data_IF_424344131278
#
_entry.id   IF_424344131278
#
_cell.length_a   1.000
_cell.length_b   1.000
_cell.length_c   1.000
_cell.angle_alpha   90.00
_cell.angle_beta   90.00
_cell.angle_gamma   90.00
#
_symmetry.space_group_name_H-M   'P 1'
#
loop_
_entity.id
_entity.type
_entity.pdbx_description
1 polymer ?
#
# COMPACT_ATOMS: atom_id res chain seq x y z
N UNK A 1 6.92 9.90 15.00
CA UNK A 1 5.94 8.42 15.27
C UNK A 1 5.55 7.70 13.93
N UNK A 2 6.24 6.30 14.13
CA UNK A 2 7.03 5.62 12.73
C UNK A 2 6.28 4.28 12.86
N UNK A 3 5.72 3.88 13.67
CA UNK A 3 4.56 2.99 13.48
C UNK A 3 3.22 2.87 14.43
N UNK A 4 1.58 2.65 13.90
CA UNK A 4 0.62 2.66 14.59
C UNK A 4 0.23 1.48 14.97
N UNK A 5 -0.32 0.73 16.13
CA UNK A 5 -0.90 -0.50 16.12
C UNK A 5 -2.41 -0.44 15.42
N UNK A 6 -2.97 -1.52 14.82
CA UNK A 6 -4.38 -1.74 14.93
C UNK A 6 -4.62 -2.82 15.26
N UNK A 7 -6.12 -3.00 15.13
CA UNK A 7 -6.62 -3.95 15.47
C UNK A 7 -7.96 -4.61 14.63
N UNK A 8 -7.84 -5.46 13.81
CA UNK A 8 -8.89 -5.86 13.13
C UNK A 8 -10.02 -7.15 13.99
N UNK A 9 -11.29 -7.11 14.74
CA UNK A 9 -11.26 -8.11 15.13
C UNK A 9 -10.41 -8.72 16.21
N UNK A 10 -9.72 -9.47 16.67
CA UNK A 10 -8.96 -9.83 17.22
C UNK A 10 -7.45 -10.62 16.31
N UNK A 11 -7.38 -10.04 15.16
CA UNK A 11 -5.99 -9.88 14.29
C UNK A 11 -5.90 -8.73 14.72
N UNK A 12 -4.23 -8.40 15.03
CA UNK A 12 -3.57 -7.51 15.83
C UNK A 12 -2.35 -7.31 14.65
N UNK A 13 -1.76 -6.38 14.25
CA UNK A 13 -0.98 -5.76 13.38
C UNK A 13 -0.59 -4.32 13.46
N UNK A 14 0.79 -3.79 13.08
CA UNK A 14 0.97 -2.78 12.79
C UNK A 14 1.28 -1.93 11.50
N UNK A 15 0.93 -1.02 11.39
CA UNK A 15 1.64 -0.21 10.33
C UNK A 15 2.61 0.66 10.67
N UNK A 16 3.50 -0.18 9.63
CA UNK A 16 5.13 0.16 9.75
C UNK A 16 5.84 1.79 8.91
N UNK A 17 6.11 2.38 9.06
CA UNK A 17 6.77 3.52 8.20
C UNK A 17 7.78 3.18 7.66
N UNK A 18 7.82 2.91 6.14
CA UNK A 18 9.27 2.56 5.57
C UNK A 18 10.00 4.04 5.44
N UNK A 19 9.16 5.23 5.57
CA UNK A 19 9.65 6.47 5.13
C UNK A 19 8.92 6.84 3.81
N UNK A 20 9.80 7.76 3.06
CA UNK A 20 9.15 8.32 1.66
C UNK A 20 9.91 8.53 0.46
N UNK A 21 9.29 8.26 -0.70
CA UNK A 21 9.49 9.39 -1.57
C UNK A 21 8.92 10.97 -1.63
N UNK A 22 10.42 11.80 -1.52
CA UNK A 22 9.49 13.63 -2.34
C UNK A 22 9.44 13.50 -4.26
N UNK A 23 8.53 13.95 -4.34
CA UNK A 23 8.56 14.37 -6.04
C UNK A 23 7.98 15.99 -5.98
N UNK A 24 9.24 16.28 -6.90
CA UNK A 24 8.24 18.13 -7.24
C UNK A 24 7.89 17.67 -8.99
N UNK A 25 6.90 18.65 -9.21
CA UNK A 25 6.38 18.94 -10.64
C UNK A 25 5.57 17.61 -10.80
N UNK A 26 4.18 17.28 -10.34
CA UNK A 26 3.57 16.45 -10.43
C UNK A 26 3.10 16.07 -11.42
N UNK A 27 3.38 16.97 -12.84
CA UNK A 27 2.75 16.43 -13.42
C UNK A 27 3.91 16.34 -14.72
N UNK A 28 4.07 15.39 -15.86
CA UNK A 28 3.34 14.60 -16.13
C UNK A 28 3.13 13.09 -15.68
N UNK A 29 3.33 12.97 -14.24
CA UNK A 29 3.35 12.02 -13.53
C UNK A 29 2.76 11.55 -12.98
N UNK A 30 1.32 12.62 -12.46
CA UNK A 30 0.07 12.83 -12.20
C UNK A 30 -0.50 13.44 -13.11
N UNK A 31 -2.20 13.11 -13.44
CA UNK A 31 -2.94 13.09 -14.61
C UNK A 31 -2.22 13.91 -15.81
N UNK A 32 -1.49 13.22 -16.61
CA UNK A 32 -0.45 13.36 -17.52
C UNK A 32 -1.59 13.83 -18.95
N UNK A 33 -2.66 13.61 -19.27
CA UNK A 33 -3.56 14.25 -20.15
C UNK A 33 -4.50 14.71 -19.62
N UNK A 34 -4.18 16.20 -18.51
CA UNK A 34 -4.99 17.29 -18.46
C UNK A 34 -4.17 18.25 -18.92
N UNK A 35 -4.94 19.46 -18.65
CA UNK A 35 -4.52 20.58 -18.43
C UNK A 35 -4.01 21.33 -17.81
N UNK A 36 -2.69 21.81 -17.72
CA UNK A 36 -1.50 21.89 -16.21
C UNK A 36 -2.68 23.23 -15.09
N UNK A 37 -3.29 24.30 -15.44
CA UNK A 37 -3.72 24.54 -15.25
C UNK A 37 -4.79 23.85 -14.29
N UNK A 38 -5.84 22.97 -14.70
CA UNK A 38 -6.83 22.12 -14.04
C UNK A 38 -6.18 20.99 -12.95
N UNK A 39 -4.75 20.94 -13.35
CA UNK A 39 -4.21 20.12 -12.85
C UNK A 39 -3.71 20.91 -11.14
N UNK A 40 -2.69 21.61 -11.39
CA UNK A 40 -2.95 22.51 -10.38
C UNK A 40 -4.19 23.17 -9.47
N UNK A 41 -5.12 23.68 -9.92
CA UNK A 41 -6.22 24.17 -9.17
C UNK A 41 -6.89 22.84 -8.42
N UNK A 42 -6.99 21.20 -8.97
CA UNK A 42 -7.24 19.96 -8.53
C UNK A 42 -6.24 19.60 -7.44
N UNK A 43 -4.85 19.49 -7.47
CA UNK A 43 -4.19 19.69 -6.49
C UNK A 43 -4.47 20.01 -5.44
N UNK A 44 -4.73 21.27 -5.36
CA UNK A 44 -4.92 22.37 -4.29
C UNK A 44 -6.30 22.10 -3.71
N UNK A 45 -7.25 21.80 -4.64
CA UNK A 45 -8.81 21.42 -3.74
C UNK A 45 -8.80 20.03 -3.15
N UNK A 46 -7.91 19.17 -3.69
CA UNK A 46 -8.14 17.49 -3.24
C UNK A 46 -6.93 17.17 -2.23
N UNK A 47 -6.56 18.17 -1.14
CA UNK A 47 -5.50 18.37 0.09
C UNK A 47 -4.86 19.21 0.26
N UNK A 48 -4.51 20.43 -0.58
CA UNK A 48 -3.87 21.48 0.03
C UNK A 48 -2.60 21.47 -1.07
N UNK A 49 -2.25 20.22 -1.76
CA UNK A 49 -1.06 19.82 -1.87
C UNK A 49 -0.61 21.38 -3.18
N UNK A 50 0.62 21.52 -3.44
CA UNK A 50 1.57 22.18 -4.05
C UNK A 50 1.71 21.88 -5.50
N UNK A 51 2.91 22.19 -5.72
CA UNK A 51 3.61 21.38 -7.18
C UNK A 51 4.56 20.17 -6.07
N UNK A 52 4.27 19.98 -5.43
CA UNK A 52 5.06 18.97 -4.71
C UNK A 52 4.23 17.62 -3.66
N UNK A 53 4.88 16.22 -3.51
CA UNK A 53 4.12 15.83 -2.64
C UNK A 53 5.17 14.68 -2.27
N UNK A 54 4.79 14.44 -0.62
CA UNK A 54 5.47 13.52 0.25
C UNK A 54 4.37 11.79 -0.50
N UNK A 55 5.10 10.83 -1.06
CA UNK A 55 4.73 9.85 -0.95
C UNK A 55 5.47 8.85 -0.04
N UNK A 56 4.37 8.48 1.15
CA UNK A 56 4.65 7.72 2.00
C UNK A 56 4.85 6.21 1.52
N UNK A 57 5.59 5.08 2.53
CA UNK A 57 5.91 4.17 2.29
C UNK A 57 5.15 3.46 4.14
N UNK A 58 4.11 3.42 3.65
CA UNK A 58 3.14 2.36 4.86
C UNK A 58 2.89 0.90 4.81
N UNK A 59 3.97 -0.12 5.05
CA UNK A 59 3.87 -1.04 5.03
C UNK A 59 2.80 -1.76 6.34
N UNK A 60 2.41 -2.64 5.85
CA UNK A 60 1.28 -3.55 6.92
C UNK A 60 1.92 -5.01 7.50
N UNK A 61 1.79 -4.62 8.58
CA UNK A 61 2.89 -5.96 9.61
C UNK A 61 1.22 -6.55 10.43
N UNK A 62 1.58 -8.29 10.43
CA UNK A 62 -0.10 -8.63 11.07
C UNK A 62 0.51 -9.86 11.82
N UNK A 63 -0.13 -10.23 13.02
CA UNK A 63 0.11 -11.50 13.64
C UNK A 63 -0.91 -12.04 13.55
N UNK A 64 -1.18 -13.86 13.23
CA UNK A 64 -2.00 -14.46 12.97
C UNK A 64 -1.76 -16.12 13.91
N UNK A 65 -1.82 -15.98 15.17
CA UNK A 65 -1.43 -17.40 15.74
C UNK A 65 0.45 -17.36 15.52
N UNK A 66 1.12 -18.03 14.90
CA UNK A 66 2.66 -18.54 15.04
C UNK A 66 2.99 -17.60 13.89
N UNK A 67 2.68 -17.07 12.91
CA UNK A 67 2.47 -16.51 11.92
C UNK A 67 2.78 -14.74 12.21
N UNK A 68 3.75 -14.49 11.44
CA UNK A 68 4.42 -13.14 10.93
C UNK A 68 4.50 -12.39 9.82
N UNK A 69 3.03 -11.58 9.30
CA UNK A 69 3.59 -11.50 8.04
C UNK A 69 3.25 -9.93 7.58
N UNK A 70 4.10 -9.77 6.70
CA UNK A 70 4.47 -8.67 6.08
C UNK A 70 3.47 -8.44 4.54
N UNK A 71 3.01 -7.43 4.46
CA UNK A 71 2.42 -7.12 2.97
C UNK A 71 2.93 -5.89 2.86
N UNK A 72 4.27 -6.62 2.00
CA UNK A 72 5.12 -5.92 0.92
C UNK A 72 6.43 -5.28 2.32
N UNK A 73 7.33 -4.84 2.03
CA UNK A 73 8.74 -4.89 2.60
C UNK A 73 9.48 -3.71 2.33
N UNK A 74 9.10 -2.81 1.64
CA UNK A 74 9.32 -1.09 1.49
C UNK A 74 10.76 -1.31 0.53
N UNK A 75 10.87 0.37 0.59
CA UNK A 75 12.30 0.50 -0.26
C UNK A 75 14.01 0.25 -0.35
N UNK A 76 13.70 -0.58 0.92
CA UNK A 76 15.38 -0.81 1.03
C UNK A 76 16.23 0.95 0.67
N UNK A 77 17.21 0.42 0.14
CA UNK A 77 17.88 1.53 -0.50
C UNK A 77 17.97 2.68 -1.45
N UNK A 78 16.45 2.07 -2.32
CA UNK A 78 16.04 2.18 -3.70
C UNK A 78 15.02 4.15 -3.81
N UNK A 79 14.93 4.46 -2.41
CA UNK A 79 14.85 5.67 -2.54
C UNK A 79 15.77 6.74 -1.77
N UNK A 80 16.24 6.31 -1.72
CA UNK A 80 17.51 7.17 -0.44
C UNK A 80 17.38 7.07 0.56
N UNK A 81 18.14 8.58 1.36
CA UNK A 81 18.17 8.17 2.79
C UNK A 81 16.90 8.66 3.12
N UNK A 82 15.84 8.91 2.72
CA UNK A 82 14.51 9.23 3.38
C UNK A 82 13.26 8.05 3.00
N UNK A 83 14.00 6.94 2.61
CA UNK A 83 13.30 5.51 3.03
C UNK A 83 14.11 4.39 4.10
N UNK A 84 13.99 3.57 3.50
CA UNK A 84 14.22 2.02 3.64
C UNK A 84 14.83 1.94 5.85
N UNK A 85 13.31 2.03 6.27
CA UNK A 85 13.15 2.46 7.85
C UNK A 85 12.36 1.66 8.14
N UNK A 86 11.59 0.83 7.58
CA UNK A 86 11.37 -0.58 7.82
C UNK A 86 11.60 -1.40 8.82
N UNK A 87 12.69 -2.11 8.88
CA UNK A 87 13.85 -2.90 9.63
C UNK A 87 14.29 -1.76 10.99
N UNK A 88 14.40 -0.78 11.13
CA UNK A 88 14.19 0.08 12.45
C UNK A 88 12.81 -0.06 13.13
N UNK A 89 11.94 0.19 12.26
CA UNK A 89 10.73 0.28 12.56
C UNK A 89 9.96 -0.91 13.03
N UNK A 90 10.18 -2.03 12.60
CA UNK A 90 10.34 -3.41 13.39
C UNK A 90 10.54 -3.88 14.48
N UNK A 91 11.82 -3.37 14.10
CA UNK A 91 12.36 -3.49 15.79
C UNK A 91 11.56 -2.50 16.70
N UNK A 92 11.43 -1.69 16.75
CA UNK A 92 10.85 -0.80 17.55
C UNK A 92 9.45 -1.18 18.33
N UNK A 93 8.81 -2.29 17.50
CA UNK A 93 7.34 -2.35 17.78
C UNK A 93 7.78 -4.00 18.36
N UNK A 94 9.05 -4.35 18.64
CA UNK A 94 9.54 -5.61 19.26
C UNK A 94 9.90 -6.77 18.23
N UNK A 95 10.24 -6.37 16.76
CA UNK A 95 9.79 -8.01 15.74
C UNK A 95 11.19 -7.42 15.00
N UNK A 96 11.72 -8.19 15.12
CA UNK A 96 12.95 -9.10 14.35
C UNK A 96 12.94 -9.60 12.69
N UNK A 97 14.10 -9.20 12.37
CA UNK A 97 13.72 -9.50 10.65
C UNK A 97 13.45 -11.14 10.37
N UNK A 98 14.68 -12.20 11.17
CA UNK A 98 14.27 -13.65 11.68
C UNK A 98 12.54 -14.38 12.07
N UNK A 99 12.05 -13.27 12.53
CA UNK A 99 11.01 -13.85 13.23
C UNK A 99 9.67 -13.66 11.99
N UNK A 100 9.81 -12.84 10.94
CA UNK A 100 8.89 -12.41 9.67
C UNK A 100 8.71 -14.20 9.58
N UNK A 101 7.68 -14.79 9.06
CA UNK A 101 7.19 -15.81 8.44
C UNK A 101 7.02 -16.01 7.01
N UNK A 102 6.20 -14.97 6.99
CA UNK A 102 5.42 -14.75 5.66
C UNK A 102 5.43 -13.12 5.12
N UNK A 103 6.13 -13.35 3.73
CA UNK A 103 6.34 -11.72 3.43
C UNK A 103 5.11 -12.05 2.02
N UNK A 104 4.13 -11.27 1.71
CA UNK A 104 2.87 -10.93 0.91
C UNK A 104 3.31 -9.89 0.03
N UNK A 105 4.08 -10.19 -1.16
CA UNK A 105 4.04 -9.23 -1.89
C UNK A 105 3.08 -8.45 -3.20
N UNK A 106 2.70 -7.71 -2.82
CA UNK A 106 1.85 -6.69 -3.67
C UNK A 106 1.43 -6.94 -5.50
N UNK A 107 2.75 -6.71 -5.48
CA UNK A 107 3.39 -6.24 -6.97
C UNK A 107 5.02 -6.41 -6.56
N UNK A 108 5.41 -5.94 -7.65
CA UNK A 108 7.02 -6.35 -7.52
C UNK A 108 7.33 -5.09 -8.71
N UNK A 109 7.20 -3.74 -7.70
CA UNK A 109 8.32 -2.73 -7.69
C UNK A 109 9.16 -2.61 -6.58
N UNK A 110 9.69 -1.83 -6.77
CA UNK A 110 10.93 -1.58 -6.08
C UNK A 110 10.89 -1.23 -4.49
N UNK A 111 9.99 0.06 -3.82
CA UNK A 111 9.53 0.92 -3.29
C UNK A 111 8.86 -0.70 -2.60
N UNK A 112 8.29 -1.86 -2.65
CA UNK A 112 7.38 -2.65 -2.20
C UNK A 112 8.48 -4.56 -2.09
N UNK A 113 9.24 -4.51 -2.77
CA UNK A 113 10.45 -5.85 -2.30
C UNK A 113 11.46 -5.10 -2.21
N UNK A 114 11.92 -4.30 -2.27
CA UNK A 114 13.33 -2.97 -2.08
C UNK A 114 14.15 -3.80 -0.75
N UNK A 115 13.20 -3.83 0.19
CA UNK A 115 13.76 -4.07 1.79
C UNK A 115 13.58 -5.35 1.69
N UNK A 116 13.65 -6.28 0.95
CA UNK A 116 13.88 -7.83 0.94
C UNK A 116 15.35 -8.55 1.20
N UNK A 117 16.33 -7.08 0.20
CA UNK A 117 17.76 -7.41 -0.03
C UNK A 117 18.42 -6.26 0.83
N UNK A 118 19.68 -7.03 1.35
CA UNK A 118 20.46 -5.88 1.94
C UNK A 118 21.39 -5.21 0.81
N UNK A 119 22.13 -3.85 1.45
CA UNK A 119 23.33 -3.90 0.17
C UNK A 119 24.02 -5.05 -0.15
N UNK A 120 24.75 -6.20 0.36
CA UNK A 120 25.71 -7.24 0.07
C UNK A 120 24.21 -8.09 -0.63
N UNK A 121 23.33 -7.50 -0.90
CA UNK A 121 22.18 -8.66 -2.25
C UNK A 121 21.62 -10.01 -1.12
N UNK A 122 21.91 -9.95 0.56
CA UNK A 122 21.45 -11.20 1.26
C UNK A 122 20.15 -10.65 1.42
N UNK A 123 18.91 -11.67 1.77
CA UNK A 123 17.78 -11.66 2.22
C UNK A 123 18.05 -11.11 3.77
N UNK A 124 17.26 -9.78 3.91
CA UNK A 124 16.91 -9.22 5.51
C UNK A 124 16.25 -10.34 6.19
N UNK A 125 15.11 -11.07 4.92
CA UNK A 125 13.88 -11.72 5.86
C UNK A 125 14.65 -13.43 6.18
N UNK A 126 15.43 -13.86 6.88
CA UNK A 126 15.90 -15.45 6.12
C UNK A 126 15.13 -16.51 6.66
N UNK A 127 14.18 -16.42 7.24
CA UNK A 127 12.99 -17.29 7.35
C UNK A 127 12.13 -17.07 6.92
N UNK A 128 11.14 -15.97 6.24
CA UNK A 128 10.53 -16.07 5.38
C UNK A 128 10.20 -17.18 3.86
N UNK A 129 9.14 -17.19 3.75
CA UNK A 129 8.20 -17.72 2.97
C UNK A 129 7.50 -16.51 2.34
N UNK A 130 7.93 -16.60 0.91
CA UNK A 130 7.67 -14.99 -0.28
C UNK A 130 5.90 -15.79 -1.39
N UNK A 131 4.92 -14.82 -0.75
CA UNK A 131 3.98 -14.88 -1.83
C UNK A 131 3.49 -13.66 -2.75
N UNK A 132 3.74 -13.87 -4.32
CA UNK A 132 3.81 -13.43 -5.08
C UNK A 132 2.13 -13.52 -6.14
N UNK A 133 1.63 -12.96 -6.67
CA UNK A 133 0.33 -12.88 -7.42
C UNK A 133 0.89 -14.07 -9.08
N UNK A 134 0.31 -14.74 -9.29
CA UNK A 134 0.89 -15.45 -10.58
C UNK A 134 0.94 -14.80 -11.60
N UNK A 135 -0.11 -13.66 -12.11
CA UNK A 135 -0.85 -12.85 -12.90
C UNK A 135 0.74 -11.66 -13.10
N UNK A 136 1.26 -11.61 -11.96
CA UNK A 136 2.31 -10.56 -11.48
C UNK A 136 3.50 -11.36 -11.84
N UNK A 137 4.16 -12.31 -11.31
CA UNK A 137 5.18 -13.31 -11.74
C UNK A 137 5.01 -13.99 -12.96
N UNK A 138 4.07 -14.09 -14.09
CA UNK A 138 3.88 -14.24 -15.29
C UNK A 138 4.44 -13.01 -16.06
N UNK A 139 4.09 -12.11 -15.65
CA UNK A 139 4.25 -10.64 -16.42
C UNK A 139 5.99 -10.72 -16.60
N UNK A 140 6.34 -10.15 -15.47
CA UNK A 140 7.72 -10.06 -15.12
C UNK A 140 8.86 -10.99 -15.34
N UNK A 141 8.61 -12.33 -15.74
CA UNK A 141 9.37 -13.22 -16.24
C UNK A 141 9.44 -13.23 -17.62
N UNK A 142 8.19 -12.41 -18.66
CA UNK A 142 7.98 -12.60 -20.03
C UNK A 142 9.92 -12.49 -20.40
N UNK A 143 10.36 -12.69 -21.49
CA UNK A 143 11.25 -12.66 -22.31
C UNK A 143 11.27 -11.12 -22.95
N UNK A 144 9.83 -10.45 -23.25
CA UNK A 144 9.32 -8.90 -23.38
C UNK A 144 8.52 -8.74 -22.35
N UNK A 145 8.13 -7.98 -21.89
CA UNK A 145 6.72 -7.99 -21.26
C UNK A 145 6.13 -6.32 -21.91
N UNK A 146 5.04 -6.50 -21.94
CA UNK A 146 4.52 -5.63 -22.74
C UNK A 146 4.03 -4.34 -22.02
N UNK A 147 4.99 -3.13 -22.18
CA UNK A 147 4.76 -1.90 -21.50
C UNK A 147 3.80 -0.74 -22.67
N UNK A 148 3.53 -1.34 -23.67
CA UNK A 148 3.05 -0.19 -24.66
C UNK A 148 1.43 0.59 -24.47
N UNK A 149 0.69 -0.10 -23.61
CA UNK A 149 -0.07 0.92 -22.56
C UNK A 149 0.18 2.14 -21.70
N UNK A 150 1.66 2.23 -21.14
CA UNK A 150 2.08 2.80 -20.00
C UNK A 150 1.98 4.35 -21.05
N UNK A 151 2.01 5.20 -20.13
CA UNK A 151 2.59 6.69 -20.81
C UNK A 151 3.74 7.02 -20.14
N UNK A 152 4.20 6.16 -19.06
CA UNK A 152 5.94 6.04 -19.32
C UNK A 152 6.75 5.41 -20.51
N UNK A 153 8.12 6.27 -20.62
CA UNK A 153 8.10 6.46 -22.00
C UNK A 153 9.88 5.73 -21.80
N UNK A 154 9.91 5.84 -20.34
CA UNK A 154 11.15 5.17 -20.26
C UNK A 154 11.94 4.17 -18.57
N UNK A 155 12.39 3.86 -18.69
CA UNK A 155 12.97 2.62 -17.27
C UNK A 155 12.42 1.54 -17.14
N UNK A 156 11.51 1.11 -17.89
CA UNK A 156 10.83 -0.47 -18.11
C UNK A 156 12.19 -0.91 -18.25
N UNK A 157 13.02 -1.16 -18.89
CA UNK A 157 14.45 -2.11 -18.93
C UNK A 157 14.96 -2.39 -17.57
N UNK A 158 14.68 -1.56 -16.67
CA UNK A 158 15.54 -1.59 -15.30
C UNK A 158 14.60 -1.71 -14.62
N UNK A 159 13.11 -1.65 -14.78
CA UNK A 159 12.50 -2.44 -13.50
C UNK A 159 12.40 -3.85 -14.11
N UNK A 160 12.60 -4.32 -15.26
CA UNK A 160 11.97 -5.83 -15.82
C UNK A 160 13.51 -6.33 -15.17
N UNK A 161 14.97 -5.67 -15.63
CA UNK A 161 15.84 -6.63 -15.07
C UNK A 161 15.87 -6.72 -13.41
N UNK A 162 15.18 -5.72 -12.42
CA UNK A 162 15.07 -5.87 -11.10
C UNK A 162 13.98 -6.83 -10.60
N UNK A 163 12.81 -6.89 -11.25
CA UNK A 163 11.82 -7.79 -11.23
C UNK A 163 12.46 -9.67 -11.46
N UNK A 164 13.35 -9.38 -12.22
CA UNK A 164 13.94 -10.96 -12.85
C UNK A 164 14.40 -11.62 -11.89
N UNK A 165 15.80 -10.39 -11.29
CA UNK A 165 16.70 -10.30 -10.27
C UNK A 165 16.00 -11.20 -9.26
N UNK A 166 14.94 -10.17 -8.77
CA UNK A 166 14.01 -10.22 -7.33
C UNK A 166 13.77 -11.64 -7.21
N UNK A 167 12.45 -12.09 -8.76
CA UNK A 167 11.99 -13.55 -8.35
C UNK A 167 13.17 -14.69 -8.57
N UNK A 168 14.05 -14.62 -9.16
CA UNK A 168 15.96 -15.24 -9.51
C UNK A 168 15.80 -15.56 -7.60
N UNK A 169 16.17 -15.02 -7.04
CA UNK A 169 16.95 -14.69 -5.87
C UNK A 169 15.71 -15.37 -4.40
N UNK A 170 14.47 -15.12 -4.70
CA UNK A 170 13.87 -15.82 -4.01
C UNK A 170 12.73 -17.20 -4.19
N UNK A 171 13.59 -17.39 -5.75
CA UNK A 171 12.89 -19.08 -5.85
C UNK A 171 12.77 -20.45 -5.06
N UNK A 172 13.42 -20.35 -4.67
CA UNK A 172 13.51 -21.78 -3.33
C UNK A 172 12.69 -21.49 -2.08
N UNK A 173 11.73 -20.34 -1.97
CA UNK A 173 10.75 -20.26 -1.05
C UNK A 173 9.70 -19.34 -1.36
N UNK A 174 9.74 -18.98 -3.09
CA UNK A 174 8.43 -18.64 -3.55
C UNK A 174 7.34 -19.58 -4.08
N UNK A 175 5.87 -18.83 -3.15
CA UNK A 175 4.73 -19.12 -3.42
C UNK A 175 3.81 -18.20 -4.73
N UNK A 176 2.66 -19.13 -4.99
CA UNK A 176 2.06 -17.85 -5.72
C UNK A 176 0.38 -17.81 -5.14
N UNK A 177 -0.19 -16.83 -5.41
CA UNK A 177 -1.59 -16.81 -5.04
C UNK A 177 -2.38 -16.02 -6.12
N UNK A 178 -3.75 -16.14 -6.23
CA UNK A 178 -4.32 -16.10 -7.43
C UNK A 178 -5.48 -15.16 -6.71
N UNK A 179 -6.56 -14.33 -8.14
CA UNK A 179 -7.45 -13.81 -7.23
C UNK A 179 -8.43 -14.42 -6.68
N UNK A 180 -9.38 -14.13 -5.57
CA UNK A 180 -9.88 -14.46 -4.79
C UNK A 180 -9.53 -15.87 -3.34
N UNK A 181 -8.10 -15.80 -3.61
CA UNK A 181 -7.33 -16.94 -2.92
C UNK A 181 -7.73 -16.20 -1.24
N UNK A 182 -7.58 -17.20 -0.28
CA UNK A 182 -7.20 -16.83 0.98
C UNK A 182 -6.03 -17.54 1.61
N UNK A 183 -5.71 -15.73 2.10
CA UNK A 183 -3.97 -16.80 2.81
C UNK A 183 -4.35 -16.76 4.08
N UNK A 184 -3.68 -17.55 4.92
CA UNK A 184 -3.88 -17.86 6.72
C UNK A 184 -4.95 -17.39 7.43
N UNK A 185 -5.81 -17.34 6.95
CA UNK A 185 -7.32 -16.98 7.45
C UNK A 185 -7.59 -15.41 7.53
N UNK A 186 -6.98 -14.78 7.02
CA UNK A 186 -7.19 -12.78 7.49
C UNK A 186 -6.37 -12.47 6.39
N UNK A 187 -6.37 -13.03 5.27
CA UNK A 187 -6.37 -12.24 3.75
C UNK A 187 -7.19 -12.92 2.49
N UNK A 188 -7.93 -11.70 2.26
CA UNK A 188 -8.28 -12.20 0.89
C UNK A 188 -7.62 -11.25 -0.04
N UNK A 189 -7.14 -11.86 -1.07
CA UNK A 189 -6.75 -11.37 -2.30
C UNK A 189 -7.73 -10.85 -3.46
N UNK A 190 -7.67 -9.30 -3.64
CA UNK A 190 -8.32 -8.76 -4.85
C UNK A 190 -7.49 -8.67 -6.06
N UNK A 191 -7.48 -8.93 -7.20
CA UNK A 191 -7.41 -8.78 -8.05
C UNK A 191 -7.42 -7.16 -8.72
N UNK A 192 -6.34 -6.49 -8.69
CA UNK A 192 -6.94 -4.99 -8.94
C UNK A 192 -5.40 -4.31 -10.10
N UNK A 193 -5.51 -5.09 -11.19
CA UNK A 193 -4.45 -4.65 -12.41
C UNK A 193 -5.63 -3.08 -12.78
N UNK A 194 -3.48 -2.78 -13.50
CA UNK A 194 -3.44 -1.84 -14.55
C UNK A 194 -2.43 -1.10 -13.99
N UNK A 195 -1.99 -0.94 -12.71
CA UNK A 195 -0.53 -0.10 -12.05
C UNK A 195 0.56 -1.33 -12.27
N UNK A 196 0.37 -2.53 -12.16
CA UNK A 196 0.64 -3.47 -13.00
C UNK A 196 0.38 -4.62 -13.51
N UNK A 197 0.05 -5.19 -14.03
CA UNK A 197 -1.10 -6.71 -14.23
C UNK A 197 -1.16 -7.36 -13.34
N UNK A 198 -0.48 -7.68 -12.50
CA UNK A 198 -1.10 -8.83 -11.43
C UNK A 198 -0.92 -8.06 -10.06
N UNK A 199 -0.87 -6.63 -10.28
CA UNK A 199 -1.14 -5.81 -9.09
C UNK A 199 -2.33 -6.24 -8.29
N UNK A 200 -2.50 -6.38 -6.95
CA UNK A 200 -3.66 -6.98 -5.93
C UNK A 200 -3.85 -6.37 -4.63
N UNK A 201 -5.45 -5.73 -4.56
CA UNK A 201 -5.12 -5.01 -3.30
C UNK A 201 -5.84 -6.27 -1.81
N UNK A 202 -5.72 -5.48 -0.75
CA UNK A 202 -5.66 -7.31 0.26
C UNK A 202 -7.00 -6.73 1.01
N UNK A 203 -7.65 -7.56 1.22
CA UNK A 203 -8.94 -7.55 1.96
C UNK A 203 -8.63 -7.90 3.50
N UNK A 204 -8.23 -7.53 4.49
CA UNK A 204 -7.62 -7.97 5.79
C UNK A 204 -8.84 -7.84 6.77
N UNK A 205 -9.19 -9.24 7.40
CA UNK A 205 -10.35 -9.18 8.08
C UNK A 205 -10.18 -9.96 9.25
N UNK A 206 -11.31 -10.04 10.16
CA UNK A 206 -11.28 -11.20 11.46
C UNK A 206 -12.93 -11.30 11.23
N UNK A 207 -14.02 -12.21 10.58
CA UNK A 207 -15.08 -12.62 11.37
C UNK A 207 -15.69 -11.23 10.22
N UNK A 208 -16.48 -10.23 10.91
CA UNK A 208 -16.91 -9.20 9.88
C UNK A 208 -16.37 -7.72 10.19
N UNK A 209 -15.40 -7.74 11.06
CA UNK A 209 -14.60 -6.46 10.74
C UNK A 209 -13.06 -6.73 10.02
N UNK A 210 -13.36 -5.70 8.78
CA UNK A 210 -12.45 -6.09 7.80
C UNK A 210 -11.68 -4.43 7.34
N UNK A 211 -10.37 -4.04 6.95
CA UNK A 211 -10.26 -3.02 5.97
C UNK A 211 -9.69 -3.59 4.84
N UNK A 212 -9.46 -2.67 4.00
CA UNK A 212 -8.54 -2.73 2.52
C UNK A 212 -7.56 -2.04 2.60
N UNK A 213 -6.55 -2.83 1.97
CA UNK A 213 -5.09 -2.43 1.57
C UNK A 213 -4.98 -2.22 0.06
N UNK A 214 -5.16 -1.01 -0.12
CA UNK A 214 -5.38 -0.56 -1.91
C UNK A 214 -3.66 -0.48 -2.61
N UNK A 215 -2.97 -0.71 -1.37
CA UNK A 215 -1.27 -0.80 -2.17
C UNK A 215 -1.35 0.81 -3.09
N UNK A 216 -1.28 0.78 -4.22
CA UNK A 216 -0.73 1.58 -5.34
C UNK A 216 -2.03 1.78 -6.43
N UNK A 217 -3.24 1.12 -5.57
CA UNK A 217 -4.13 1.71 -6.67
C UNK A 217 -4.19 3.29 -6.42
N UNK A 218 -4.19 3.79 -4.99
CA UNK A 218 -4.08 5.59 -4.35
C UNK A 218 -2.67 5.84 -4.49
N UNK A 219 -2.37 7.18 -4.81
CA UNK A 219 -1.00 7.51 -4.39
C UNK A 219 -0.89 8.68 -4.26
N UNK A 220 -1.91 9.35 -4.10
CA UNK A 220 -2.36 11.04 -3.73
C UNK A 220 -3.40 11.15 -3.61
N UNK A 221 -3.99 11.80 -2.56
CA UNK A 221 -5.46 12.16 -2.69
C UNK A 221 -5.84 13.11 -3.77
N UNK A 222 -5.58 13.67 -4.61
CA UNK A 222 -6.02 14.03 -5.85
C UNK A 222 -6.19 12.73 -6.72
N UNK A 223 -5.64 11.62 -6.89
CA UNK A 223 -6.04 10.81 -7.67
C UNK A 223 -7.21 9.94 -7.14
N UNK A 224 -7.83 10.33 -5.53
CA UNK A 224 -9.05 10.03 -5.34
C UNK A 224 -10.12 10.70 -5.68
N UNK A 225 -9.93 12.29 -5.51
CA UNK A 225 -10.48 13.13 -5.88
C UNK A 225 -11.02 13.24 -7.26
N UNK A 226 -10.26 13.19 -8.25
CA UNK A 226 -10.44 13.01 -9.18
C UNK A 226 -10.16 11.47 -10.27
N UNK A 227 -11.15 11.17 -9.67
CA UNK A 227 -10.88 9.35 -10.42
C UNK A 227 -10.51 9.11 -12.03
N UNK A 228 -11.25 10.40 -12.65
CA UNK A 228 -10.55 10.36 -14.05
C UNK A 228 -8.94 10.24 -13.86
N UNK A 229 -8.18 10.99 -13.63
CA UNK A 229 -6.82 11.35 -13.05
C UNK A 229 -5.92 10.44 -13.56
N UNK A 230 -5.13 10.00 -14.70
CA UNK A 230 -4.42 8.74 -14.73
C UNK A 230 -2.74 9.16 -14.19
N UNK A 231 -1.78 8.08 -13.96
CA UNK A 231 -0.58 8.26 -13.61
C UNK A 231 0.19 7.46 -14.39
N UNK A 232 1.56 7.49 -15.01
CA UNK A 232 2.39 7.20 -15.50
C UNK A 232 3.07 6.19 -14.67
N UNK A 233 3.19 6.03 -13.84
CA UNK A 233 3.40 4.56 -13.03
C UNK A 233 2.67 3.34 -13.44
N UNK A 234 1.52 3.58 -14.09
CA UNK A 234 0.58 2.65 -14.31
C UNK A 234 0.83 2.18 -15.37
N UNK A 235 1.28 0.38 -15.97
CA UNK A 235 1.55 -0.03 -16.12
C UNK A 235 0.73 -0.30 -17.93
N UNK A 236 -0.75 -0.54 -17.42
CA UNK A 236 -1.83 -0.33 -18.75
C UNK A 236 -2.39 0.83 -17.96
N UNK A 237 -2.49 2.43 -18.47
CA UNK A 237 -2.81 3.55 -17.90
C UNK A 237 -4.47 3.53 -18.00
N UNK A 238 -4.65 2.76 -18.84
CA UNK A 238 -6.14 3.12 -18.80
C UNK A 238 -7.17 1.95 -17.57
N UNK A 239 -6.58 0.61 -17.54
CA UNK A 239 -6.90 -0.09 -16.71
C UNK A 239 -6.63 0.43 -15.00
N UNK A 240 -5.53 0.99 -15.51
CA UNK A 240 -5.32 2.11 -13.86
C UNK A 240 -6.25 2.74 -13.19
N UNK A 241 -6.66 3.78 -13.97
CA UNK A 241 -7.90 4.68 -14.18
C UNK A 241 -9.12 3.84 -13.56
N UNK A 242 -9.22 2.67 -14.31
CA UNK A 242 -10.94 2.16 -13.99
C UNK A 242 -10.51 1.23 -13.14
N UNK A 243 -9.51 0.69 -12.64
CA UNK A 243 -9.53 -0.22 -11.35
C UNK A 243 -9.27 0.62 -10.31
N UNK A 244 -8.75 1.88 -10.31
CA UNK A 244 -8.83 2.97 -9.29
C UNK A 244 -10.24 3.67 -9.08
N UNK A 245 -11.43 3.88 -10.17
CA UNK A 245 -12.14 4.49 -9.96
C UNK A 245 -13.58 3.27 -9.70
N UNK A 246 -13.27 2.05 -9.67
CA UNK A 246 -14.49 1.21 -9.44
C UNK A 246 -14.02 1.01 -7.81
N UNK A 247 -12.55 1.23 -7.17
CA UNK A 247 -12.36 0.83 -5.94
C UNK A 247 -12.58 1.79 -4.70
N UNK A 248 -12.61 3.37 -5.83
CA UNK A 248 -13.37 4.66 -4.86
C UNK A 248 -14.83 4.64 -4.52
N UNK A 249 -15.14 4.46 -5.68
CA UNK A 249 -16.67 4.36 -5.71
C UNK A 249 -17.23 3.00 -4.89
N UNK A 250 -16.70 2.15 -4.76
CA UNK A 250 -17.48 1.03 -3.98
C UNK A 250 -17.24 1.03 -2.64
N UNK A 251 -15.48 1.58 -2.21
CA UNK A 251 -15.49 2.02 -1.14
C UNK A 251 -16.20 3.06 -0.71
N UNK A 252 -16.56 4.36 -0.86
CA UNK A 252 -17.76 4.91 -0.66
C UNK A 252 -18.92 4.70 -0.46
N UNK A 253 -19.55 3.71 -1.19
CA UNK A 253 -20.94 3.53 -1.31
C UNK A 253 -20.70 2.42 -0.06
N UNK A 254 -19.90 1.68 0.38
CA UNK A 254 -19.63 1.00 1.66
C UNK A 254 -19.22 0.92 2.72
N UNK A 255 -18.93 2.66 2.37
CA UNK A 255 -18.08 3.22 3.77
C UNK A 255 -16.62 2.33 4.19
N UNK A 256 -16.29 1.47 3.18
CA UNK A 256 -14.62 0.40 3.53
C UNK A 256 -13.61 1.57 4.16
N UNK A 257 -12.95 0.85 5.40
CA UNK A 257 -11.97 1.80 6.11
C UNK A 257 -10.82 0.98 4.74
N UNK A 258 -9.99 1.78 4.27
CA UNK A 258 -9.25 1.79 3.44
C UNK A 258 -7.52 1.90 4.20
N UNK A 259 -6.57 1.22 3.75
CA UNK A 259 -4.93 1.44 4.11
C UNK A 259 -4.29 2.04 2.83
N UNK A 260 -3.54 2.59 2.61
CA UNK A 260 -3.38 2.59 1.07
C UNK A 260 -1.61 2.88 1.75
N UNK A 261 -0.48 2.24 0.64
CA UNK A 261 0.94 3.03 0.66
C UNK A 261 1.18 4.26 0.82
N UNK A 262 1.17 5.20 0.02
CA UNK A 262 1.48 6.08 -0.31
C UNK A 262 0.21 7.63 0.00
N UNK A 263 -0.39 7.38 0.39
CA UNK A 263 -1.39 8.10 1.05
C UNK A 263 -0.56 8.54 2.19
N UNK A 264 -0.68 9.74 2.62
CA UNK A 264 0.00 10.09 3.99
C UNK A 264 -0.46 9.49 5.35
N UNK A 265 1.10 9.60 5.88
CA UNK A 265 0.79 8.18 7.25
C UNK A 265 0.07 8.39 8.34
N UNK A 266 -1.16 7.62 8.37
CA UNK A 266 -0.67 6.12 8.47
C UNK A 266 -1.32 5.62 6.80
N UNK A 267 -1.32 6.47 6.51
CA UNK A 267 -2.46 5.47 5.10
C UNK A 267 -3.42 5.19 5.22
N UNK A 268 -4.44 5.32 6.88
CA UNK A 268 -5.23 4.97 7.10
C UNK A 268 -6.94 5.61 6.52
N UNK A 269 -7.82 5.79 6.00
CA UNK A 269 -8.76 6.55 6.11
C UNK A 269 -9.84 6.08 5.06
N UNK A 270 -10.55 6.56 4.68
CA UNK A 270 -12.09 6.27 3.78
C UNK A 270 -12.03 7.29 2.44
N UNK A 271 -12.56 6.92 1.87
CA UNK A 271 -13.35 7.45 0.58
C UNK A 271 -14.71 8.29 0.93
N UNK A 272 -14.91 9.93 1.07
CA UNK A 272 -16.12 9.80 0.94
C UNK A 272 -16.93 10.87 -0.50
N UNK A 273 -18.00 10.87 -0.57
CA UNK A 273 -18.62 11.52 -1.48
C UNK A 273 -18.88 12.96 -0.74
N UNK A 274 -18.34 13.86 -1.05
CA UNK A 274 -18.11 15.37 -0.72
C UNK A 274 -19.09 16.15 -1.64
N UNK A 275 -20.33 17.12 -2.02
CA UNK A 275 -21.21 17.13 -3.27
C UNK A 275 -20.94 16.54 -4.22
N UNK A 276 -20.03 16.80 -5.17
CA UNK A 276 -19.99 16.08 -6.97
C UNK A 276 -18.77 15.00 -7.05
N UNK A 277 -17.53 15.89 -5.51
CA UNK A 277 -15.94 14.67 -5.70
C UNK A 277 -16.38 13.74 -4.69
N UNK A 278 -15.16 12.82 -5.00
CA UNK A 278 -14.65 12.23 -3.75
C UNK A 278 -13.64 12.54 -2.98
N UNK A 279 -13.39 12.40 -1.58
CA UNK A 279 -12.70 12.90 -0.90
C UNK A 279 -11.94 11.53 0.15
N UNK A 280 -10.47 11.78 -0.26
CA UNK A 280 -9.59 11.05 0.98
C UNK A 280 -10.09 11.58 2.54
N UNK A 281 -10.88 10.61 3.48
CA UNK A 281 -10.82 11.28 4.45
C UNK A 281 -10.09 10.67 5.68
N UNK A 282 -8.83 11.24 5.94
CA UNK A 282 -7.67 10.46 6.68
C UNK A 282 -8.73 9.81 8.19
N UNK A 283 -8.41 8.76 8.85
CA UNK A 283 -8.95 8.38 9.96
C UNK A 283 -8.06 9.23 11.21
N UNK A 284 -8.70 9.75 11.84
CA UNK A 284 -8.35 10.77 12.85
C UNK A 284 -7.62 9.31 14.14
N UNK A 285 -6.35 9.68 14.16
CA UNK A 285 -5.62 8.67 15.22
C UNK A 285 -5.76 9.47 16.33
N UNK A 286 -6.04 9.35 17.57
CA UNK A 286 -6.21 10.01 18.61
C UNK A 286 -4.66 9.49 19.39
N UNK A 287 -3.65 9.95 19.57
CA UNK A 287 -2.48 9.97 20.60
C UNK A 287 -3.48 9.02 21.98
N UNK A 288 -3.01 8.08 22.60
CA UNK A 288 -3.17 7.63 23.97
C UNK A 288 -1.86 8.51 24.37
N UNK A 289 -1.95 9.26 25.40
CA UNK A 289 -1.31 9.97 26.67
C UNK A 289 -1.43 9.28 27.53
N UNK A 290 -0.26 8.02 28.17
CA UNK A 290 0.25 7.45 29.29
C UNK A 290 -0.27 7.93 30.44
N UNK A 291 -1.95 7.85 31.04
CA UNK A 291 -2.31 8.45 32.23
C UNK A 291 -2.53 7.34 33.31
N UNK A 292 -1.89 7.56 34.70
CA UNK A 292 -1.91 6.80 35.26
C UNK A 292 -2.99 5.79 35.88
N UNK A 293 -3.40 4.98 34.99
CA UNK A 293 -4.64 4.10 35.54
C UNK A 293 -5.99 4.49 35.44
N UNK A 294 -6.64 4.89 34.47
CA UNK A 294 -7.92 5.37 34.57
C UNK A 294 -8.32 4.73 33.00
N UNK A 295 -9.73 4.08 32.90
CA UNK A 295 -9.65 3.32 31.33
C UNK A 295 -9.84 4.20 30.77
N UNK A 296 -10.07 3.18 29.53
CA UNK A 296 -10.32 3.79 27.66
C UNK A 296 -11.79 4.67 27.92
N UNK A 297 -11.22 5.69 27.05
CA UNK A 297 -12.13 6.30 25.93
C UNK A 297 -13.08 5.93 25.40
N UNK A 298 -14.10 5.48 24.88
CA UNK A 298 -14.83 4.78 23.59
C UNK A 298 -15.20 5.61 23.09
N UNK A 299 -14.76 5.94 21.95
CA UNK A 299 -15.53 6.96 20.58
C UNK A 299 -16.90 6.45 20.26
N UNK A 300 -18.18 6.67 20.91
CA UNK A 300 -19.15 6.35 20.49
C UNK A 300 -20.07 7.54 20.10
N UNK A 301 -19.73 8.20 19.25
CA UNK A 301 -21.24 8.63 18.25
C UNK A 301 -22.00 7.39 18.12
N UNK A 302 -23.18 7.18 19.39
CA UNK A 302 -23.81 6.12 19.13
C UNK A 302 -24.58 6.02 17.85
N UNK A 303 -24.39 4.81 17.40
CA UNK A 303 -25.25 3.82 16.35
C UNK A 303 -24.44 3.38 15.02
N UNK A 304 -23.50 2.91 14.68
CA UNK A 304 -22.84 2.13 13.52
C UNK A 304 -22.46 0.93 14.17
N UNK A 305 -23.24 -0.94 13.57
CA UNK A 305 -22.24 -1.70 14.40
C UNK A 305 -21.02 -2.77 13.70
N UNK A 306 -20.59 -1.49 13.19
CA UNK A 306 -19.22 -1.80 12.20
C UNK A 306 -17.96 -0.69 12.63
N UNK A 307 -17.16 -1.19 13.59
CA UNK A 307 -15.83 -0.53 13.66
C UNK A 307 -14.95 -1.33 13.93
N UNK A 308 -13.90 -1.04 13.18
CA UNK A 308 -12.11 -1.84 13.41
C UNK A 308 -11.76 -0.96 14.44
N UNK A 309 -11.17 -1.27 15.64
CA UNK A 309 -10.50 -0.74 16.91
C UNK A 309 -9.21 -0.95 16.13
N UNK A 310 -8.84 0.81 16.00
CA UNK A 310 -7.54 1.10 15.36
C UNK A 310 -6.77 1.54 17.10
N UNK A 311 -6.69 0.44 18.27
CA UNK A 311 -6.21 0.52 19.02
C UNK A 311 -4.69 0.84 18.97
N UNK A 312 -4.12 1.73 20.00
CA UNK A 312 -2.82 2.23 20.30
C UNK A 312 -2.03 1.45 20.90
N UNK A 313 -0.96 0.83 21.28
CA UNK A 313 -0.17 0.58 21.96
C UNK A 313 1.05 1.65 22.24
#
# INVERSE_FOLDING_TARGET
MEHIKINIGQLTGYIIYDGYKYMEDLQPIFAPEEDRKEVEEGLKLAGGLGRSVKLDLNVLYLEKGDRKILLDAGAGDYFGPSAGRLLQNLKAVGVSPDQITDIVITHIHKDHTGGIFNQAGKLNFPEASFYVGKEELEFWQQPEPDFSKSKRKTGSEVSISNAKNFTKEISGRLNTYEDGDRLFGCLEVILAPGHTPGHCVFRIFDGRKSLIHTVDAFHIPALVSFAAWGTQFDTDFELGKQTRARLIAEGAAERTIYLSCHLPFPGAGRVILDGRLYKWEPLVVEKQVPNNGKVATDISKKGTPDKIDVLYV
#
